data_IF_394888109787
#
_entry.id   IF_394888109787
#
_cell.length_a   1.000
_cell.length_b   1.000
_cell.length_c   1.000
_cell.angle_alpha   90.00
_cell.angle_beta   90.00
_cell.angle_gamma   90.00
#
_symmetry.space_group_name_H-M   'P 1'
#
loop_
_entity.id
_entity.type
_entity.pdbx_description
1 polymer ?
#
# COMPACT_ATOMS: atom_id res chain seq x y z
N UNK A 1 7.83 3.12 12.99
CA UNK A 1 7.19 2.20 13.63
C UNK A 1 6.41 0.92 12.93
N UNK A 2 6.34 0.77 11.75
CA UNK A 2 5.85 -0.66 11.02
C UNK A 2 7.15 -1.23 11.20
N UNK A 3 8.49 -1.16 11.13
CA UNK A 3 9.69 -2.06 11.11
C UNK A 3 9.72 -2.84 12.20
N UNK A 4 8.94 -3.13 13.32
CA UNK A 4 9.51 -3.68 14.28
C UNK A 4 8.13 -4.93 14.53
N UNK A 5 7.63 -4.74 13.38
CA UNK A 5 6.72 -5.93 13.38
C UNK A 5 7.32 -7.33 12.33
N UNK A 6 8.26 -7.08 11.76
CA UNK A 6 9.14 -7.61 11.12
C UNK A 6 10.24 -8.41 11.73
N UNK A 7 10.33 -7.88 12.57
CA UNK A 7 11.60 -8.68 13.39
C UNK A 7 11.61 -9.46 15.00
N UNK A 8 10.34 -9.75 14.99
CA UNK A 8 10.00 -10.48 16.19
C UNK A 8 9.22 -11.74 15.41
N UNK A 9 9.84 -13.27 15.65
CA UNK A 9 9.17 -13.98 15.40
C UNK A 9 7.94 -13.92 16.37
N UNK A 10 6.98 -14.34 16.29
CA UNK A 10 5.42 -13.77 16.49
C UNK A 10 5.34 -15.25 17.87
N UNK A 11 5.73 -14.32 18.65
CA UNK A 11 5.56 -15.24 19.89
C UNK A 11 4.23 -14.38 20.62
N UNK A 12 3.03 -15.04 20.40
CA UNK A 12 1.56 -15.20 20.58
C UNK A 12 1.71 -15.99 22.12
N UNK A 13 1.71 -14.86 23.00
CA UNK A 13 1.86 -15.75 24.30
C UNK A 13 0.32 -15.82 24.72
N UNK A 14 0.09 -17.00 24.11
CA UNK A 14 -1.38 -17.16 23.83
C UNK A 14 -1.53 -17.56 22.46
N UNK A 15 -0.73 -18.44 21.85
CA UNK A 15 -1.16 -19.46 20.78
C UNK A 15 -2.02 -19.33 20.17
N UNK A 16 -2.28 -19.81 19.10
CA UNK A 16 -3.30 -19.33 18.32
C UNK A 16 -4.46 -20.55 18.81
N UNK A 17 -5.70 -20.02 19.53
CA UNK A 17 -6.21 -21.42 20.46
C UNK A 17 -5.80 -21.54 21.38
N UNK A 18 -4.76 -21.08 21.87
CA UNK A 18 -4.58 -22.12 23.32
C UNK A 18 -3.13 -23.19 23.00
N UNK A 19 -3.19 -23.17 21.58
CA UNK A 19 -2.10 -23.85 20.84
C UNK A 19 -0.37 -23.52 20.74
N UNK A 20 0.44 -24.37 21.31
CA UNK A 20 1.96 -23.83 21.43
C UNK A 20 2.72 -23.61 19.83
N UNK A 21 2.02 -22.40 18.90
CA UNK A 21 1.86 -22.47 17.37
C UNK A 21 2.86 -21.12 17.24
N UNK A 22 4.00 -21.18 16.93
CA UNK A 22 4.90 -19.97 16.78
C UNK A 22 5.16 -19.84 15.12
N UNK A 23 4.97 -18.70 14.39
CA UNK A 23 4.91 -18.18 13.16
C UNK A 23 6.68 -17.30 12.73
N UNK A 24 7.61 -18.21 12.51
CA UNK A 24 9.01 -17.30 11.79
C UNK A 24 9.35 -17.11 10.47
N UNK A 25 10.26 -16.72 9.52
CA UNK A 25 10.63 -16.95 8.61
C UNK A 25 11.05 -18.44 8.31
N UNK A 26 10.93 -18.93 6.78
CA UNK A 26 11.40 -19.99 6.42
C UNK A 26 12.73 -20.53 6.68
N UNK A 27 12.96 -21.41 6.63
CA UNK A 27 14.23 -22.04 7.57
C UNK A 27 15.21 -21.03 8.68
N UNK A 28 14.40 -20.70 9.65
CA UNK A 28 14.83 -19.12 10.42
C UNK A 28 15.56 -18.40 10.05
N UNK A 29 15.38 -17.49 8.73
CA UNK A 29 15.96 -16.69 8.70
C UNK A 29 15.93 -15.17 9.15
N UNK A 30 17.23 -14.59 9.33
CA UNK A 30 17.17 -13.69 10.41
C UNK A 30 16.81 -13.98 11.47
N UNK A 31 16.26 -14.87 12.20
CA UNK A 31 16.06 -15.65 13.64
C UNK A 31 17.20 -15.95 14.96
N UNK A 32 17.15 -15.36 15.74
CA UNK A 32 18.66 -15.92 17.04
C UNK A 32 19.27 -17.32 16.24
N UNK A 33 20.85 -17.09 15.76
CA UNK A 33 21.46 -18.46 15.91
C UNK A 33 21.08 -18.95 16.92
N UNK A 34 20.70 -19.00 18.33
CA UNK A 34 20.57 -20.29 19.01
C UNK A 34 19.09 -21.16 18.75
N UNK A 35 18.43 -20.84 17.63
CA UNK A 35 17.38 -21.46 17.25
C UNK A 35 17.84 -22.48 16.03
N UNK A 36 18.21 -21.65 15.31
CA UNK A 36 18.88 -23.24 14.45
C UNK A 36 20.22 -23.28 14.91
N UNK A 37 21.03 -23.59 15.65
CA UNK A 37 22.18 -24.43 16.07
C UNK A 37 21.66 -25.79 16.24
N UNK A 38 20.23 -26.77 16.67
CA UNK A 38 20.05 -27.65 17.25
C UNK A 38 19.23 -28.03 15.87
N UNK A 39 19.23 -27.92 13.99
CA UNK A 39 19.02 -28.18 12.96
C UNK A 39 20.38 -28.19 11.99
N UNK A 40 20.13 -29.73 11.58
CA UNK A 40 21.07 -29.97 10.34
C UNK A 40 20.61 -30.29 9.01
N UNK A 41 20.65 -29.05 8.27
CA UNK A 41 20.25 -29.76 7.08
C UNK A 41 19.41 -28.01 6.47
N UNK A 42 18.88 -27.19 7.50
CA UNK A 42 18.21 -26.11 7.06
C UNK A 42 19.02 -24.87 6.07
N UNK A 43 19.10 -24.71 4.67
CA UNK A 43 19.93 -24.40 4.15
C UNK A 43 18.68 -23.30 3.43
N UNK A 44 19.17 -21.91 4.42
CA UNK A 44 18.16 -20.61 3.74
C UNK A 44 18.67 -20.21 2.37
N UNK A 45 17.85 -21.14 1.26
CA UNK A 45 17.72 -20.45 0.09
C UNK A 45 18.36 -18.91 -0.21
N UNK A 46 18.56 -18.48 -0.80
CA UNK A 46 18.30 -17.30 -1.29
C UNK A 46 17.36 -16.53 -2.22
N UNK A 47 16.39 -17.08 -2.58
CA UNK A 47 15.19 -17.00 -3.35
C UNK A 47 14.06 -17.29 -2.55
N UNK A 48 14.32 -17.23 -1.03
CA UNK A 48 13.00 -17.12 -0.18
C UNK A 48 12.43 -15.33 -0.56
N UNK A 49 12.62 -14.60 -1.22
CA UNK A 49 12.12 -13.08 -1.71
C UNK A 49 10.70 -13.30 -0.88
N UNK A 50 10.91 -12.33 0.05
CA UNK A 50 9.73 -11.18 0.97
C UNK A 50 9.70 -9.99 -0.24
N UNK A 51 8.10 -9.73 -0.78
CA UNK A 51 8.27 -8.46 -1.49
C UNK A 51 6.82 -8.35 -1.60
N UNK A 52 6.57 -7.02 -1.20
CA UNK A 52 4.86 -6.80 -1.65
C UNK A 52 4.86 -5.37 -2.60
N UNK A 53 4.74 -5.18 -3.82
CA UNK A 53 4.50 -4.21 -4.48
C UNK A 53 3.76 -3.74 -4.51
N UNK A 54 3.65 -2.33 -3.85
CA UNK A 54 2.17 -1.39 -3.65
C UNK A 54 2.16 -0.48 -4.79
N UNK A 55 1.04 -0.14 -5.32
CA UNK A 55 0.78 1.20 -6.36
C UNK A 55 0.93 2.49 -5.33
N UNK A 56 1.92 3.13 -6.24
CA UNK A 56 2.86 4.25 -6.04
C UNK A 56 1.95 5.62 -5.55
N UNK A 57 0.92 5.71 -5.85
CA UNK A 57 -0.12 6.93 -6.07
C UNK A 57 -1.18 6.38 -4.66
N UNK A 58 -1.46 5.38 -4.67
CA UNK A 58 -2.94 4.69 -4.09
C UNK A 58 -2.80 3.53 -2.92
N UNK A 59 -1.61 3.28 -2.71
CA UNK A 59 -0.98 1.94 -1.37
C UNK A 59 -1.36 0.77 -1.77
N UNK A 60 -2.27 0.73 -2.74
CA UNK A 60 -3.26 -1.01 -2.47
C UNK A 60 -1.77 -2.36 -3.11
N UNK A 61 -1.79 -3.82 -2.40
CA UNK A 61 -0.86 -4.05 -2.92
C UNK A 61 -1.10 -4.25 -4.58
N UNK A 62 -0.14 -4.68 -5.92
CA UNK A 62 -0.45 -4.97 -7.38
C UNK A 62 -0.25 -6.56 -6.94
N UNK A 63 1.12 -6.88 -6.21
CA UNK A 63 1.95 -8.08 -6.41
C UNK A 63 2.23 -8.50 -5.01
N UNK A 64 2.10 -9.09 -4.61
CA UNK A 64 2.86 -9.95 -3.43
C UNK A 64 3.40 -11.26 -3.07
N UNK A 65 4.51 -11.76 -2.91
CA UNK A 65 4.94 -12.84 -1.88
C UNK A 65 5.44 -12.52 -0.76
N UNK A 66 4.81 -13.67 0.20
CA UNK A 66 4.71 -13.77 1.54
C UNK A 66 4.84 -15.87 1.46
N UNK A 67 6.41 -15.79 1.91
CA UNK A 67 6.55 -17.56 2.67
C UNK A 67 6.31 -17.47 4.38
N UNK A 68 5.37 -17.82 5.11
CA UNK A 68 5.44 -17.93 6.69
C UNK A 68 5.88 -19.45 7.12
N UNK A 69 6.81 -19.61 7.99
CA UNK A 69 6.90 -20.75 8.48
C UNK A 69 5.94 -20.93 10.07
N UNK A 70 5.22 -22.33 10.07
CA UNK A 70 4.86 -22.46 11.07
C UNK A 70 5.70 -23.43 11.37
N UNK A 71 5.64 -23.25 12.64
CA UNK A 71 6.27 -23.64 14.17
C UNK A 71 5.66 -24.26 15.51
N UNK A 72 6.32 -25.43 15.73
CA UNK A 72 5.16 -26.04 17.21
C UNK A 72 6.58 -25.97 18.50
N UNK A 73 6.10 -25.01 19.17
CA UNK A 73 7.44 -25.00 20.28
C UNK A 73 6.27 -26.65 21.33
N UNK A 74 7.73 -27.73 21.52
CA UNK A 74 7.62 -28.66 22.58
C UNK A 74 8.04 -27.95 23.73
N UNK A 75 6.76 -28.79 24.54
CA UNK A 75 6.91 -28.58 25.59
C UNK A 75 7.19 -30.16 26.47
N UNK A 76 7.98 -30.66 26.94
CA UNK A 76 8.27 -31.54 27.93
C UNK A 76 7.12 -31.50 28.71
N UNK A 77 6.23 -32.98 29.13
CA UNK A 77 5.90 -33.34 29.74
C UNK A 77 6.02 -34.36 30.53
N UNK A 78 6.20 -34.84 31.92
CA UNK A 78 6.33 -35.88 32.46
C UNK A 78 5.58 -37.44 32.35
N UNK A 79 4.63 -37.31 31.48
CA UNK A 79 3.61 -38.38 30.99
C UNK A 79 3.97 -38.87 29.67
N UNK A 80 4.53 -38.01 28.44
CA UNK A 80 4.85 -38.35 27.27
C UNK A 80 6.43 -38.67 27.26
N UNK A 81 6.29 -40.35 26.50
CA UNK A 81 7.38 -40.82 26.24
C UNK A 81 8.07 -40.06 25.23
N UNK A 82 7.23 -39.69 24.07
CA UNK A 82 7.72 -39.61 22.98
C UNK A 82 8.40 -37.95 22.61
N UNK A 83 7.91 -37.43 23.51
CA UNK A 83 8.76 -35.71 23.51
C UNK A 83 9.99 -35.71 24.43
N UNK A 84 10.54 -36.96 24.70
CA UNK A 84 11.70 -37.18 25.36
C UNK A 84 12.88 -36.56 24.83
N UNK A 85 13.08 -36.87 23.52
CA UNK A 85 14.38 -36.84 22.58
C UNK A 85 14.30 -35.60 22.12
N UNK A 86 13.22 -34.32 22.26
CA UNK A 86 13.96 -32.90 21.50
C UNK A 86 13.67 -32.43 23.16
N UNK A 87 14.76 -31.12 23.06
CA UNK A 87 15.47 -30.33 24.22
C UNK A 87 13.66 -29.97 24.42
N UNK A 88 13.55 -29.25 25.91
CA UNK A 88 12.56 -28.68 26.13
C UNK A 88 12.33 -27.32 25.62
N UNK A 89 11.25 -26.39 25.51
CA UNK A 89 10.82 -25.66 25.00
C UNK A 89 11.39 -25.26 23.12
N UNK A 90 11.65 -26.45 22.55
CA UNK A 90 12.67 -25.88 21.33
C UNK A 90 11.22 -25.98 19.99
N UNK A 91 11.18 -25.11 19.40
CA UNK A 91 11.03 -24.61 18.46
C UNK A 91 11.05 -25.55 17.04
N UNK A 92 10.10 -26.56 16.34
CA UNK A 92 9.79 -27.39 15.74
C UNK A 92 8.97 -27.10 14.13
N UNK A 93 9.64 -27.09 13.11
CA UNK A 93 9.63 -26.11 12.03
C UNK A 93 8.50 -27.89 11.38
N UNK A 94 6.97 -27.37 10.92
CA UNK A 94 6.17 -28.53 10.59
C UNK A 94 5.74 -28.50 9.01
N UNK A 95 5.35 -27.15 8.86
CA UNK A 95 5.43 -26.55 7.13
C UNK A 95 5.17 -25.21 6.85
N UNK A 96 5.76 -25.24 5.72
CA UNK A 96 5.58 -23.26 5.32
C UNK A 96 4.40 -22.86 4.66
N UNK A 97 3.88 -22.26 4.62
CA UNK A 97 2.71 -21.69 3.88
C UNK A 97 3.25 -20.65 2.95
N UNK A 98 3.14 -20.23 1.51
CA UNK A 98 3.60 -19.71 0.63
C UNK A 98 1.61 -18.99 0.16
N UNK A 99 1.62 -17.54 0.41
CA UNK A 99 1.00 -16.57 0.05
C UNK A 99 1.39 -15.83 -1.26
N UNK A 100 0.86 -15.96 -2.39
CA UNK A 100 0.96 -15.19 -4.05
C UNK A 100 0.16 -14.26 -4.25
N UNK A 101 0.10 -13.06 -4.04
CA UNK A 101 -0.83 -12.26 -5.29
C UNK A 101 -0.03 -12.47 -6.71
N UNK A 102 -0.50 -12.84 -7.51
CA UNK A 102 0.50 -12.42 -9.04
C UNK A 102 -0.88 -11.34 -9.46
N UNK A 103 -0.08 -10.43 -9.92
CA UNK A 103 -0.68 -9.06 -11.00
C UNK A 103 -1.31 -9.07 -12.35
N UNK A 104 -0.68 -10.79 -12.71
CA UNK A 104 -2.16 -11.31 -13.74
C UNK A 104 -3.22 -11.89 -13.55
N UNK A 105 -3.30 -12.41 -12.13
CA UNK A 105 -4.80 -13.01 -11.24
C UNK A 105 -5.64 -12.05 -11.44
N UNK A 106 -5.35 -10.76 -11.26
CA UNK A 106 -6.12 -9.53 -11.12
C UNK A 106 -6.92 -9.41 -12.46
N UNK A 107 -8.63 -9.38 -12.31
CA UNK A 107 -9.45 -8.93 -13.63
C UNK A 107 -9.14 -8.03 -14.16
N UNK A 108 -9.14 -7.99 -15.54
CA UNK A 108 -9.06 -7.20 -16.12
C UNK A 108 -9.69 -5.40 -15.86
N UNK A 109 -11.11 -5.57 -15.62
CA UNK A 109 -12.03 -5.16 -15.48
C UNK A 109 -11.10 -4.14 -14.23
N UNK A 110 -10.87 -4.66 -13.10
CA UNK A 110 -10.39 -3.85 -12.05
C UNK A 110 -8.87 -3.13 -12.40
N UNK A 111 -8.26 -3.72 -13.41
CA UNK A 111 -6.60 -3.17 -13.91
C UNK A 111 -7.15 -1.74 -14.55
N UNK A 112 -8.38 -1.88 -15.88
CA UNK A 112 -8.77 -0.11 -16.05
C UNK A 112 -9.58 0.42 -15.07
N UNK A 113 -10.36 -0.21 -14.27
CA UNK A 113 -10.82 1.34 -13.37
C UNK A 113 -9.53 2.13 -12.38
N UNK A 114 -8.62 1.20 -12.31
CA UNK A 114 -7.11 1.38 -11.33
C UNK A 114 -6.93 2.56 -12.42
N UNK A 115 -6.12 2.24 -13.87
CA UNK A 115 -5.53 2.54 -14.95
C UNK A 115 -6.95 4.21 -15.00
N UNK A 116 -7.58 4.17 -15.12
CA UNK A 116 -8.70 5.28 -15.52
C UNK A 116 -8.92 6.09 -13.80
N UNK A 117 -8.74 5.55 -13.13
CA UNK A 117 -8.57 6.19 -11.53
C UNK A 117 -6.98 6.91 -11.22
N UNK A 118 -5.91 6.60 -11.69
CA UNK A 118 -4.49 6.62 -11.67
C UNK A 118 -4.31 7.69 -12.59
N UNK A 119 -4.88 7.84 -14.02
CA UNK A 119 -3.97 8.58 -14.79
C UNK A 119 -5.35 9.58 -15.38
N UNK A 120 -6.27 8.81 -15.63
CA UNK A 120 -7.32 9.76 -16.35
C UNK A 120 -7.83 11.11 -15.44
N UNK A 121 -8.33 10.59 -14.31
CA UNK A 121 -8.84 11.59 -13.44
C UNK A 121 -8.53 12.61 -13.02
N UNK A 122 -6.50 12.47 -12.53
CA UNK A 122 -5.98 13.70 -12.06
C UNK A 122 -6.20 14.62 -13.24
N UNK A 123 -5.69 14.09 -14.44
CA UNK A 123 -5.48 15.25 -15.73
C UNK A 123 -6.94 15.84 -16.39
N UNK A 124 -8.22 15.01 -15.80
CA UNK A 124 -9.75 15.64 -15.86
C UNK A 124 -9.71 16.49 -15.48
N UNK A 125 -9.20 16.86 -13.97
CA UNK A 125 -9.25 17.37 -12.62
C UNK A 125 -8.83 18.68 -13.00
N UNK A 126 -7.41 18.53 -13.12
CA UNK A 126 -6.24 19.85 -13.86
C UNK A 126 -6.90 20.25 -15.21
N UNK A 127 -7.58 19.71 -16.43
CA UNK A 127 -7.80 20.55 -17.10
C UNK A 127 -9.73 21.34 -16.93
N UNK A 128 -10.42 20.97 -16.27
CA UNK A 128 -11.53 21.26 -15.44
C UNK A 128 -11.40 22.65 -14.84
N UNK A 129 -9.96 22.58 -13.88
CA UNK A 129 -10.08 23.64 -12.93
C UNK A 129 -9.42 24.64 -13.49
N UNK A 130 -8.11 24.13 -14.65
CA UNK A 130 -7.78 25.55 -14.98
C UNK A 130 -8.72 26.20 -15.99
N UNK A 131 -9.68 24.89 -17.16
CA UNK A 131 -10.92 25.44 -17.56
C UNK A 131 -11.80 26.35 -16.82
N UNK A 132 -12.43 26.00 -15.94
CA UNK A 132 -13.03 27.08 -15.10
C UNK A 132 -12.62 28.44 -14.89
N UNK A 133 -11.25 28.34 -14.30
CA UNK A 133 -10.45 29.73 -14.10
C UNK A 133 -10.11 30.97 -15.27
N UNK A 134 -9.99 30.30 -16.70
CA UNK A 134 -9.70 30.81 -17.61
C UNK A 134 -11.17 31.63 -17.91
N UNK A 135 -12.65 30.85 -18.00
CA UNK A 135 -13.95 31.11 -18.30
C UNK A 135 -14.39 32.38 -17.18
N UNK A 136 -14.03 32.58 -15.67
CA UNK A 136 -14.51 33.11 -14.66
C UNK A 136 -13.45 34.27 -15.41
N UNK A 137 -12.28 34.08 -15.30
CA UNK A 137 -11.54 35.59 -15.39
C UNK A 137 -12.10 35.87 -17.01
N UNK A 138 -12.34 35.49 -17.90
CA UNK A 138 -12.50 36.55 -19.21
C UNK A 138 -14.00 36.73 -19.20
N UNK A 139 -15.08 36.42 -18.17
CA UNK A 139 -16.34 37.04 -17.96
C UNK A 139 -16.27 38.16 -17.24
N UNK A 140 -15.50 38.26 -16.19
CA UNK A 140 -14.94 39.11 -15.48
C UNK A 140 -14.71 40.56 -15.96
N UNK A 141 -13.51 40.42 -16.52
CA UNK A 141 -12.60 41.46 -17.94
C UNK A 141 -14.17 41.88 -18.68
N UNK A 142 -14.92 41.16 -19.38
CA UNK A 142 -16.04 41.23 -20.05
C UNK A 142 -17.31 42.40 -19.14
N UNK A 143 -17.40 41.89 -18.19
CA UNK A 143 -18.35 42.27 -16.83
C UNK A 143 -17.53 44.50 -17.20
N UNK A 144 -16.29 44.15 -16.57
CA UNK A 144 -15.81 45.69 -15.93
C UNK A 144 -15.63 46.29 -17.80
N UNK A 145 -15.21 45.48 -18.97
CA UNK A 145 -15.54 46.28 -20.01
C UNK A 145 -16.66 47.01 -20.50
N UNK A 146 -17.85 46.51 -20.02
CA UNK A 146 -19.19 46.43 -20.05
C UNK A 146 -19.67 47.53 -19.45
N UNK A 147 -19.46 47.39 -18.44
CA UNK A 147 -19.74 48.41 -17.30
C UNK A 147 -18.60 49.94 -17.88
N UNK A 148 -17.99 50.01 -17.88
CA UNK A 148 -17.05 50.80 -18.61
C UNK A 148 -17.47 51.86 -19.98
N UNK A 149 -17.81 50.65 -20.71
CA UNK A 149 -19.00 51.46 -21.97
C UNK A 149 -20.25 51.98 -21.41
N UNK A 150 -21.05 51.33 -20.57
CA UNK A 150 -22.15 52.24 -20.00
C UNK A 150 -21.83 53.88 -19.29
N UNK A 151 -20.52 53.36 -18.98
CA UNK A 151 -20.32 54.56 -18.11
C UNK A 151 -19.68 55.94 -18.74
N UNK A 152 -19.17 55.57 -20.33
CA UNK A 152 -18.78 56.48 -21.24
C UNK A 152 -19.78 57.09 -21.52
N UNK A 153 -20.08 58.79 -21.44
CA UNK A 153 -21.28 58.80 -21.85
C UNK A 153 -21.28 59.61 -22.99
N UNK A 154 -22.04 59.33 -24.51
CA UNK A 154 -22.04 60.08 -25.05
C UNK A 154 -21.93 60.88 -25.28
N UNK A 155 -20.61 61.79 -25.63
CA UNK A 155 -20.85 63.29 -25.84
C UNK A 155 -20.97 63.77 -27.27
N UNK A 156 -22.04 64.59 -26.92
CA UNK A 156 -22.70 64.93 -27.89
C UNK A 156 -21.61 66.32 -28.72
N UNK A 157 -21.21 65.71 -30.08
CA UNK A 157 -20.44 66.33 -30.85
C UNK A 157 -20.64 67.80 -30.80
N UNK A 158 -19.92 69.26 -29.98
CA UNK A 158 -19.89 70.20 -29.76
C UNK A 158 -20.37 71.14 -30.89
N UNK A 159 -20.66 70.90 -32.13
CA UNK A 159 -20.70 71.33 -33.60
C UNK A 159 -21.85 72.24 -34.01
N UNK A 160 -23.17 71.39 -32.71
CA UNK A 160 -24.20 71.90 -33.03
C UNK A 160 -24.93 73.36 -31.93
N UNK A 161 -23.52 74.26 -31.52
CA UNK A 161 -23.55 75.14 -30.93
C UNK A 161 -23.15 76.58 -31.28
N UNK A 162 -22.69 76.66 -32.64
CA UNK A 162 -22.31 77.62 -33.46
C UNK A 162 -22.93 78.12 -34.63
N UNK A 163 -24.45 78.06 -34.22
CA UNK A 163 -25.49 78.42 -35.13
C UNK A 163 -26.87 78.95 -34.71
N UNK A 164 -26.08 80.13 -33.98
CA UNK A 164 -27.04 81.56 -33.52
C UNK A 164 -26.73 82.85 -33.28
#
# INVERSE_FOLDING_TARGET
MLTTCIYTDLNVNGGLYGSPVFLSHPHFHRADPNLTKNFTGLHPERDFKYYVNLHPTFGFAISARKMMQVNVQVQKVKEISQVDMFEDGMLLPIAYVEAVLDDKSIPQDIVDIIYLASFTVPSIKLALQYGSLLTAIITMILLILMIRRKSSPKVLPAKLLRSN
#
